data_IF_217788072261
#
_entry.id   IF_217788072261
#
_cell.length_a   1.000
_cell.length_b   1.000
_cell.length_c   1.000
_cell.angle_alpha   90.00
_cell.angle_beta   90.00
_cell.angle_gamma   90.00
#
_symmetry.space_group_name_H-M   'P 1'
#
loop_
_entity.id
_entity.type
_entity.pdbx_description
1 polymer ?
#
# COMPACT_ATOMS: atom_id res chain seq x y z
N UNK A 1 8.66 -40.32 0.78
CA UNK A 1 9.04 -39.57 2.12
C UNK A 1 7.98 -38.59 1.90
N UNK A 2 7.47 -38.87 3.14
CA UNK A 2 6.58 -37.37 3.60
C UNK A 2 7.26 -36.31 3.09
N UNK A 3 6.79 -35.42 2.55
CA UNK A 3 7.02 -33.91 2.29
C UNK A 3 6.62 -33.16 4.30
N UNK A 4 7.37 -32.77 4.35
CA UNK A 4 7.36 -32.46 5.88
C UNK A 4 6.21 -30.85 5.55
N UNK A 5 4.97 -31.18 5.90
CA UNK A 5 4.13 -29.79 5.47
C UNK A 5 4.35 -28.70 7.12
N UNK A 6 5.56 -28.18 6.22
CA UNK A 6 5.92 -26.46 6.77
C UNK A 6 4.66 -26.28 8.34
N UNK A 7 4.97 -26.04 8.88
CA UNK A 7 4.13 -25.39 9.94
C UNK A 7 3.23 -24.13 9.29
N UNK A 8 2.04 -23.90 8.87
CA UNK A 8 1.62 -22.49 8.89
C UNK A 8 1.68 -22.03 9.74
N UNK A 9 2.74 -20.74 9.55
CA UNK A 9 2.67 -19.54 10.04
C UNK A 9 1.58 -18.91 10.23
N UNK A 10 0.82 -18.11 11.24
CA UNK A 10 -0.56 -17.37 11.49
C UNK A 10 0.12 -16.25 11.21
N UNK A 11 -0.61 -15.43 9.97
CA UNK A 11 -0.17 -13.92 9.69
C UNK A 11 -1.02 -13.01 10.73
N UNK A 12 -2.05 -13.91 11.29
CA UNK A 12 -2.83 -12.82 12.77
C UNK A 12 -2.21 -12.76 14.09
N UNK A 13 -2.28 -12.45 14.59
CA UNK A 13 -1.72 -12.40 16.11
C UNK A 13 -2.83 -11.81 17.10
N UNK A 14 -2.92 -12.82 18.10
CA UNK A 14 -4.29 -12.58 19.14
C UNK A 14 -3.46 -11.61 19.91
N UNK A 15 -4.32 -10.49 20.29
CA UNK A 15 -3.92 -9.87 21.26
C UNK A 15 -4.68 -10.25 22.21
N UNK A 16 -3.99 -9.39 23.72
CA UNK A 16 -4.67 -9.92 24.96
C UNK A 16 -6.02 -8.92 25.12
N UNK A 17 -6.35 -8.40 24.32
CA UNK A 17 -8.38 -7.71 24.41
C UNK A 17 -9.06 -9.07 23.01
N UNK A 18 -8.15 -9.87 22.98
CA UNK A 18 -9.05 -10.59 21.33
C UNK A 18 -9.05 -10.15 20.40
N UNK A 19 -8.25 -9.16 19.97
CA UNK A 19 -8.16 -8.08 18.66
C UNK A 19 -7.67 -9.31 17.73
N UNK A 20 -7.34 -9.29 16.22
CA UNK A 20 -6.47 -9.68 15.86
C UNK A 20 -5.84 -8.55 14.40
N UNK A 21 -4.27 -8.60 14.74
CA UNK A 21 -3.61 -7.81 14.40
C UNK A 21 -3.12 -8.37 13.12
N UNK A 22 -3.05 -8.38 11.99
CA UNK A 22 -2.63 -8.82 10.29
C UNK A 22 -1.38 -8.13 9.86
N UNK A 23 -0.42 -8.72 10.32
CA UNK A 23 1.19 -8.18 10.24
C UNK A 23 2.21 -8.05 9.01
N UNK A 24 1.41 -9.52 7.63
CA UNK A 24 1.89 -9.69 6.69
C UNK A 24 3.47 -10.31 6.79
N UNK A 25 4.29 -10.65 7.66
CA UNK A 25 5.44 -11.11 7.92
C UNK A 25 5.94 -12.58 7.74
N UNK A 26 4.32 -13.10 7.52
CA UNK A 26 4.16 -14.68 7.19
C UNK A 26 4.00 -14.85 6.04
N UNK A 27 3.95 -13.70 4.93
CA UNK A 27 4.02 -14.12 3.30
C UNK A 27 5.20 -14.78 2.96
N UNK A 28 4.70 -15.81 2.04
CA UNK A 28 6.44 -16.48 1.22
C UNK A 28 6.86 -15.41 0.78
N UNK A 29 8.24 -15.19 1.05
CA UNK A 29 9.27 -14.27 0.38
C UNK A 29 9.29 -14.31 -1.31
N UNK A 30 8.31 -15.50 -1.95
CA UNK A 30 8.15 -15.56 -3.31
C UNK A 30 7.00 -14.28 -3.95
N UNK A 31 6.00 -14.22 -2.91
CA UNK A 31 5.17 -13.12 -2.62
C UNK A 31 5.04 -12.04 -2.77
N UNK A 32 6.37 -11.65 -2.36
CA UNK A 32 6.54 -10.26 -1.93
C UNK A 32 7.38 -9.83 -2.88
N UNK A 33 6.50 -8.37 -3.68
CA UNK A 33 6.46 -7.53 -4.47
C UNK A 33 8.05 -7.06 -4.60
N UNK A 34 8.96 -6.93 -5.04
CA UNK A 34 10.12 -6.49 -5.13
C UNK A 34 10.81 -6.29 -6.39
N UNK A 35 11.09 -5.25 -6.76
CA UNK A 35 11.75 -4.95 -8.00
C UNK A 35 12.94 -6.09 -8.17
N UNK A 36 13.61 -6.49 -8.57
CA UNK A 36 14.67 -7.12 -9.21
C UNK A 36 15.76 -5.85 -8.86
N UNK A 37 17.16 -6.05 -8.59
CA UNK A 37 18.16 -5.03 -8.32
C UNK A 37 18.15 -3.61 -9.59
N UNK A 38 17.36 -3.53 -10.55
CA UNK A 38 17.13 -2.56 -10.83
C UNK A 38 15.69 -1.26 -10.71
N UNK A 39 14.98 -2.39 -9.96
CA UNK A 39 13.51 -1.67 -9.87
C UNK A 39 12.59 -1.78 -10.58
N UNK A 40 13.04 -2.51 -12.00
CA UNK A 40 11.82 -3.07 -13.17
C UNK A 40 10.99 -4.27 -11.77
N UNK A 41 9.77 -4.09 -12.20
CA UNK A 41 8.98 -5.28 -12.26
C UNK A 41 8.52 -5.70 -10.96
N UNK A 42 7.35 -4.48 -10.51
CA UNK A 42 6.34 -4.82 -9.47
C UNK A 42 5.75 -5.57 -9.77
N UNK A 43 5.33 -6.33 -11.20
CA UNK A 43 4.16 -6.26 -11.53
C UNK A 43 4.64 -7.68 -12.34
N UNK A 44 5.45 -8.21 -12.28
CA UNK A 44 5.47 -9.82 -12.95
C UNK A 44 6.04 -10.35 -11.85
N UNK A 45 5.52 -10.62 -11.00
CA UNK A 45 5.14 -11.83 -10.04
C UNK A 45 5.34 -13.07 -10.92
N UNK A 46 6.57 -13.30 -11.30
CA UNK A 46 7.14 -14.55 -11.83
C UNK A 46 6.19 -15.88 -11.15
N UNK A 47 5.53 -16.32 -11.75
CA UNK A 47 4.66 -17.76 -11.44
C UNK A 47 3.61 -17.64 -10.73
N UNK A 48 2.88 -16.21 -10.68
CA UNK A 48 1.91 -15.75 -10.49
C UNK A 48 0.87 -15.05 -11.45
N UNK A 49 1.55 -14.29 -12.80
CA UNK A 49 1.02 -13.51 -13.17
C UNK A 49 -0.90 -13.84 -13.10
N UNK A 50 -1.63 -14.28 -12.70
CA UNK A 50 -3.15 -14.48 -12.46
C UNK A 50 -3.70 -14.41 -10.95
N UNK A 51 -2.74 -14.51 -10.17
CA UNK A 51 -3.54 -14.48 -8.57
C UNK A 51 -3.46 -12.95 -8.42
N UNK A 52 -5.86 -12.83 -8.64
CA UNK A 52 -6.16 -11.57 -8.34
C UNK A 52 -6.28 -11.40 -6.24
N UNK A 53 -5.96 -11.98 -6.13
CA UNK A 53 -6.40 -12.19 -4.40
C UNK A 53 -4.97 -13.03 -3.83
N UNK A 54 -4.65 -12.56 -2.61
CA UNK A 54 -4.20 -13.16 -1.74
C UNK A 54 -4.58 -13.85 -0.28
N UNK A 55 -4.95 -14.41 0.36
CA UNK A 55 -5.26 -14.79 1.32
C UNK A 55 -4.37 -14.26 2.78
N UNK A 56 -4.77 -15.02 4.11
CA UNK A 56 -3.95 -14.34 4.88
C UNK A 56 -3.38 -15.97 5.47
N UNK A 57 -3.61 -16.86 4.61
CA UNK A 57 -3.33 -18.54 4.99
C UNK A 57 -3.15 -19.17 6.00
N UNK A 58 -4.13 -18.45 7.04
CA UNK A 58 -4.55 -18.72 8.29
C UNK A 58 -5.57 -20.32 7.75
N UNK A 59 -6.05 -21.05 8.67
CA UNK A 59 -7.35 -22.10 8.82
C UNK A 59 -8.68 -20.94 8.92
N UNK A 60 -8.59 -19.82 9.08
CA UNK A 60 -9.64 -19.28 8.91
C UNK A 60 -9.49 -18.08 8.02
N UNK A 61 -8.80 -18.06 7.67
CA UNK A 61 -8.80 -17.00 6.17
C UNK A 61 -9.01 -15.93 6.35
N UNK A 62 -8.61 -15.01 7.40
CA UNK A 62 -9.80 -13.62 7.92
C UNK A 62 -9.30 -12.53 6.94
N UNK A 63 -8.12 -12.27 5.99
CA UNK A 63 -8.07 -11.34 5.37
C UNK A 63 -7.93 -11.53 3.85
N UNK A 64 -8.20 -10.86 2.92
CA UNK A 64 -8.61 -11.18 1.43
C UNK A 64 -7.91 -9.79 0.87
N UNK A 65 -6.23 -9.58 0.27
CA UNK A 65 -5.99 -9.23 -0.28
C UNK A 65 -6.47 -8.84 -1.84
N UNK A 66 -6.96 -7.81 -2.16
CA UNK A 66 -7.18 -7.75 -4.39
C UNK A 66 -5.36 -6.91 -4.30
N UNK A 67 -4.73 -8.01 -4.85
CA UNK A 67 -3.55 -7.51 -5.00
C UNK A 67 -3.12 -6.96 -6.32
N UNK A 68 -4.47 -7.31 -7.85
CA UNK A 68 -3.99 -7.28 -9.04
C UNK A 68 -5.77 -6.63 -9.40
N UNK A 69 -5.79 -5.37 -10.39
CA UNK A 69 -6.80 -5.36 -10.91
C UNK A 69 -7.00 -5.50 -12.32
N UNK A 70 -7.50 -6.33 -13.08
CA UNK A 70 -7.51 -6.57 -14.45
C UNK A 70 -8.55 -4.92 -15.18
N UNK A 71 -7.40 -3.92 -15.76
CA UNK A 71 -8.03 -2.72 -16.22
C UNK A 71 -7.59 -2.61 -17.24
N UNK A 72 -8.41 -1.87 -18.57
CA UNK A 72 -8.37 -1.96 -19.83
C UNK A 72 -7.83 -3.51 -20.73
N UNK A 73 -7.60 -4.53 -19.91
CA UNK A 73 -7.16 -5.77 -20.33
C UNK A 73 -5.94 -5.67 -19.57
N UNK A 74 -5.32 -5.16 -18.69
CA UNK A 74 -3.56 -5.47 -18.48
C UNK A 74 -4.23 -5.67 -16.67
N UNK A 75 -2.98 -6.76 -16.26
CA UNK A 75 -3.14 -7.33 -15.39
C UNK A 75 -1.76 -6.95 -14.22
N UNK A 76 -1.48 -5.51 -13.77
CA UNK A 76 -0.64 -5.09 -13.58
C UNK A 76 -0.77 -4.64 -12.51
N UNK A 77 0.18 -4.21 -11.16
CA UNK A 77 0.00 -3.36 -10.25
C UNK A 77 -0.43 -2.31 -10.58
N UNK A 78 0.43 -1.31 -11.34
CA UNK A 78 0.21 -0.22 -12.24
C UNK A 78 -1.58 0.03 -12.39
N UNK A 79 -1.98 -1.00 -12.81
CA UNK A 79 -3.54 -1.01 -12.81
C UNK A 79 -4.73 -0.72 -11.53
N UNK A 80 -3.80 -0.74 -10.14
CA UNK A 80 -4.45 -0.82 -9.10
C UNK A 80 -4.50 -1.85 -8.37
N UNK A 81 -4.38 -1.99 -7.26
CA UNK A 81 -4.26 -3.20 -6.69
C UNK A 81 -3.51 -2.84 -5.30
N UNK A 82 -2.93 -4.32 -4.26
CA UNK A 82 -2.49 -4.14 -3.22
C UNK A 82 -0.80 -4.80 -3.50
N UNK A 83 -0.03 -4.65 -3.67
CA UNK A 83 1.25 -5.28 -3.81
C UNK A 83 1.62 -5.65 -1.77
N UNK A 84 2.55 -6.93 -2.16
CA UNK A 84 3.09 -7.06 -0.50
C UNK A 84 4.89 -6.64 -1.03
N UNK A 85 5.17 -6.07 -0.17
CA UNK A 85 6.64 -5.17 -0.09
C UNK A 85 7.21 -5.39 1.43
N UNK A 86 8.41 -5.57 1.23
CA UNK A 86 9.51 -5.35 2.34
C UNK A 86 10.71 -4.08 2.32
N UNK A 87 10.70 -3.38 1.47
CA UNK A 87 11.45 -2.62 0.85
C UNK A 87 11.28 -0.92 1.95
N UNK A 88 12.11 -0.55 2.41
CA UNK A 88 12.84 1.00 2.68
C UNK A 88 13.57 1.43 1.87
N UNK A 89 13.35 2.68 1.54
CA UNK A 89 14.05 3.88 0.37
C UNK A 89 13.68 4.83 0.84
N UNK A 90 14.62 5.86 0.85
CA UNK A 90 14.35 7.26 1.45
C UNK A 90 14.84 8.24 0.42
N UNK A 91 15.60 7.85 -0.73
CA UNK A 91 16.22 8.50 -1.67
C UNK A 91 15.45 8.04 -3.26
N UNK A 92 15.35 9.01 -4.02
CA UNK A 92 15.27 9.10 -5.59
C UNK A 92 15.76 8.05 -6.38
N UNK A 93 15.52 7.04 -6.57
CA UNK A 93 15.98 6.06 -7.03
C UNK A 93 15.33 5.75 -9.16
N UNK A 94 14.69 7.13 -9.21
CA UNK A 94 14.51 7.05 -10.51
C UNK A 94 15.82 6.86 -11.78
N UNK A 95 17.02 7.01 -11.59
CA UNK A 95 18.01 7.53 -12.13
C UNK A 95 18.04 8.89 -13.33
N UNK A 96 16.82 9.88 -12.72
CA UNK A 96 16.52 10.57 -13.83
C UNK A 96 17.09 12.15 -12.42
N UNK A 97 17.81 13.37 -13.34
CA UNK A 97 17.94 14.70 -12.86
C UNK A 97 16.51 14.98 -12.10
N UNK A 98 16.73 15.98 -11.31
CA UNK A 98 15.38 16.01 -10.56
C UNK A 98 14.28 15.49 -9.79
N UNK A 99 12.96 15.58 -9.71
CA UNK A 99 12.39 14.60 -8.61
C UNK A 99 11.27 13.83 -9.21
N UNK A 100 12.29 13.30 -9.61
CA UNK A 100 11.13 11.83 -10.55
C UNK A 100 11.63 10.62 -9.27
N UNK A 101 10.24 10.88 -8.71
CA UNK A 101 10.28 9.91 -7.64
C UNK A 101 9.62 8.22 -7.89
N UNK A 102 9.25 7.66 -9.62
CA UNK A 102 8.22 7.54 -10.37
C UNK A 102 9.10 6.12 -10.29
N UNK A 103 9.85 5.94 -9.47
CA UNK A 103 10.54 4.37 -9.91
C UNK A 103 10.07 2.99 -9.21
N UNK A 104 9.93 1.89 -9.97
CA UNK A 104 9.26 0.64 -9.41
C UNK A 104 10.17 0.79 -7.96
N UNK A 105 11.21 0.80 -7.76
CA UNK A 105 11.98 0.56 -6.05
C UNK A 105 11.34 1.82 -5.63
N UNK A 106 10.76 2.98 -5.57
CA UNK A 106 10.34 4.09 -4.67
C UNK A 106 8.83 3.51 -4.53
N UNK A 107 8.23 3.15 -5.72
CA UNK A 107 6.73 2.89 -5.76
C UNK A 107 6.73 1.54 -4.78
N UNK A 108 7.05 0.43 -4.43
CA UNK A 108 6.75 -0.60 -3.83
C UNK A 108 7.63 -0.25 -2.23
N UNK A 109 8.77 0.89 -2.03
CA UNK A 109 8.87 0.98 -0.32
C UNK A 109 8.80 1.97 0.00
N UNK A 110 8.40 1.47 1.42
CA UNK A 110 7.98 2.57 2.89
C UNK A 110 8.84 3.83 3.16
N UNK A 111 8.61 4.89 3.31
CA UNK A 111 9.34 5.83 3.52
C UNK A 111 9.48 5.60 5.09
N UNK A 112 10.13 4.80 5.64
CA UNK A 112 10.02 5.17 6.89
C UNK A 112 11.44 5.68 7.75
N UNK A 113 11.66 6.43 8.03
CA UNK A 113 12.55 7.46 8.86
C UNK A 113 13.03 6.73 9.89
N UNK A 114 12.58 5.85 11.01
CA UNK A 114 12.36 5.13 11.76
C UNK A 114 13.59 4.09 12.11
N UNK A 115 13.87 3.83 10.64
CA UNK A 115 14.96 2.90 10.52
C UNK A 115 15.79 3.39 9.56
N UNK A 116 17.13 3.43 10.56
CA UNK A 116 18.16 3.78 9.12
C UNK A 116 18.50 3.19 8.28
N UNK A 117 18.56 2.34 7.84
CA UNK A 117 18.51 1.35 6.97
C UNK A 117 18.31 1.21 5.84
N UNK A 118 18.46 1.48 4.97
CA UNK A 118 17.99 1.38 3.09
C UNK A 118 17.64 0.02 2.81
N UNK A 119 16.84 -0.75 2.07
CA UNK A 119 16.82 -1.93 1.69
C UNK A 119 16.06 -2.86 1.58
N UNK A 120 15.84 -3.79 1.79
CA UNK A 120 15.15 -5.57 1.43
C UNK A 120 15.32 -5.62 2.87
N UNK A 121 14.05 -5.83 3.79
CA UNK A 121 14.35 -6.81 4.65
C UNK A 121 15.42 -5.70 5.96
N UNK A 122 14.51 -4.56 6.01
CA UNK A 122 15.80 -3.86 7.04
C UNK A 122 14.28 -3.95 8.54
N UNK A 123 13.11 -4.58 8.35
CA UNK A 123 12.16 -4.54 9.62
C UNK A 123 11.59 -3.09 9.62
N UNK A 124 11.63 -2.56 8.63
CA UNK A 124 10.79 -1.00 8.24
C UNK A 124 9.43 -1.15 7.91
N UNK A 125 8.94 -2.22 7.90
CA UNK A 125 7.33 -2.28 8.44
C UNK A 125 7.01 -2.11 9.69
N UNK A 126 5.58 -2.05 10.03
CA UNK A 126 4.99 -1.76 11.45
C UNK A 126 5.53 -2.81 12.35
N UNK A 127 5.42 -3.52 12.22
CA UNK A 127 5.83 -4.69 13.04
C UNK A 127 6.60 -5.88 12.41
N UNK A 128 7.03 -5.88 11.57
CA UNK A 128 8.64 -6.42 11.10
C UNK A 128 9.14 -5.89 9.97
N UNK A 129 9.30 -6.53 9.06
CA UNK A 129 9.73 -5.84 7.64
C UNK A 129 8.54 -6.22 6.24
N UNK A 130 7.59 -6.79 6.64
CA UNK A 130 6.28 -7.15 4.95
C UNK A 130 5.36 -5.86 5.79
N UNK A 131 4.82 -5.04 4.55
CA UNK A 131 3.95 -4.13 4.51
C UNK A 131 3.00 -4.21 3.55
N UNK A 132 1.48 -4.20 3.31
CA UNK A 132 0.73 -4.15 2.09
C UNK A 132 1.06 -2.55 1.51
N UNK A 133 1.51 -2.56 0.02
CA UNK A 133 1.65 -1.84 -0.93
C UNK A 133 -0.04 -0.84 -1.77
N UNK A 134 -0.59 -0.20 -1.48
CA UNK A 134 -1.78 0.24 -2.27
C UNK A 134 -1.36 1.01 -3.27
N UNK A 135 -1.85 0.90 -4.31
CA UNK A 135 -2.14 1.42 -5.88
C UNK A 135 -3.53 1.70 -5.98
N UNK A 136 -3.88 3.02 -6.29
CA UNK A 136 -5.27 3.19 -6.41
C UNK A 136 -4.92 3.53 -7.92
N UNK A 137 -5.63 3.50 -9.20
CA UNK A 137 -5.48 3.65 -10.77
C UNK A 137 -6.48 5.06 -10.77
N UNK A 138 -6.57 5.99 -11.42
CA UNK A 138 -7.45 6.64 -11.81
C UNK A 138 -7.41 7.09 -13.66
N UNK A 139 -7.75 7.10 -14.37
CA UNK A 139 -7.45 7.07 -15.80
C UNK A 139 -8.37 8.32 -15.99
N UNK A 140 -7.88 9.66 -16.31
CA UNK A 140 -8.51 11.18 -16.46
C UNK A 140 -8.83 11.02 -17.78
N UNK A 141 -9.04 10.36 -18.76
CA UNK A 141 -9.38 9.98 -20.19
C UNK A 141 -10.81 9.00 -19.90
N UNK A 142 -10.61 8.49 -19.47
CA UNK A 142 -11.17 6.48 -19.43
C UNK A 142 -11.47 6.60 -17.98
N UNK A 143 -12.80 6.85 -17.38
CA UNK A 143 -13.30 6.60 -16.51
C UNK A 143 -13.43 5.07 -15.89
N UNK A 144 -13.77 4.16 -16.79
CA UNK A 144 -13.82 2.74 -16.93
C UNK A 144 -12.60 2.07 -16.57
N UNK A 145 -11.70 2.90 -16.46
CA UNK A 145 -10.15 2.32 -16.11
C UNK A 145 -9.86 2.58 -14.75
N UNK A 146 -10.89 2.64 -14.25
CA UNK A 146 -10.56 3.12 -12.79
C UNK A 146 -10.34 2.21 -12.23
N UNK A 147 -9.16 1.76 -10.79
CA UNK A 147 -9.30 0.82 -10.11
C UNK A 147 -9.33 1.25 -8.57
N UNK A 148 -9.93 0.22 -7.71
CA UNK A 148 -9.79 0.50 -6.02
C UNK A 148 -9.51 -0.11 -5.83
N UNK A 149 -8.45 -0.18 -5.28
CA UNK A 149 -7.10 -1.68 -4.67
C UNK A 149 -8.33 -1.75 -3.36
N UNK A 150 -8.59 -2.84 -2.92
CA UNK A 150 -9.78 -3.16 -2.06
C UNK A 150 -9.02 -4.53 -1.25
N UNK A 151 -9.59 -4.68 0.33
CA UNK A 151 -9.22 -5.69 1.00
C UNK A 151 -10.53 -6.19 1.63
N UNK A 152 -10.93 -7.45 1.92
CA UNK A 152 -11.86 -8.02 2.17
C UNK A 152 -11.88 -9.11 3.55
N UNK A 153 -12.99 -9.13 4.37
CA UNK A 153 -12.75 -10.48 5.12
C UNK A 153 -13.48 -11.24 5.37
N UNK A 154 -13.39 -12.29 5.56
CA UNK A 154 -14.05 -13.80 5.12
C UNK A 154 -15.36 -13.82 5.77
N UNK A 155 -15.82 -13.24 6.83
CA UNK A 155 -16.90 -12.81 7.76
C UNK A 155 -16.89 -11.30 7.86
N UNK A 156 -18.05 -11.09 8.39
CA UNK A 156 -18.10 -9.29 8.98
C UNK A 156 -17.62 -9.27 10.09
N UNK A 157 -16.61 -8.04 10.42
CA UNK A 157 -15.71 -7.89 11.33
C UNK A 157 -15.99 -6.95 11.87
N UNK A 158 -15.18 -6.61 13.35
CA UNK A 158 -14.83 -4.68 13.42
C UNK A 158 -13.73 -4.46 12.99
N UNK A 159 -13.55 -3.99 12.01
CA UNK A 159 -12.24 -2.65 11.48
C UNK A 159 -11.79 -2.10 12.62
N UNK A 160 -11.22 -2.30 13.52
CA UNK A 160 -10.11 -1.27 14.72
C UNK A 160 -9.97 0.04 13.73
N UNK A 161 -8.75 -0.76 13.20
CA UNK A 161 -7.83 0.62 12.36
C UNK A 161 -6.52 0.19 11.83
N UNK A 162 -5.80 0.85 11.56
CA UNK A 162 -4.99 0.35 10.39
C UNK A 162 -3.65 1.07 10.79
N UNK A 163 -2.42 0.87 10.11
CA UNK A 163 -1.22 1.68 10.40
C UNK A 163 -0.89 2.04 9.08
N UNK A 164 -0.63 3.00 8.78
CA UNK A 164 -0.28 3.47 7.34
C UNK A 164 1.02 4.58 7.51
N UNK A 165 1.53 4.25 6.13
CA UNK A 165 2.77 4.75 5.85
C UNK A 165 2.60 5.48 4.34
N UNK A 166 3.40 6.42 4.17
CA UNK A 166 3.37 6.97 2.88
C UNK A 166 4.82 6.37 2.20
N UNK A 167 4.58 5.39 0.61
CA UNK A 167 5.57 4.98 0.07
C UNK A 167 6.47 6.03 0.16
N UNK A 168 7.74 5.55 -0.37
CA UNK A 168 8.62 6.72 -0.73
C UNK A 168 8.24 7.43 -2.42
N UNK A 169 7.66 6.82 -3.09
CA UNK A 169 6.94 7.72 -4.47
C UNK A 169 6.21 8.50 -4.13
N UNK A 170 5.68 8.39 -3.12
CA UNK A 170 4.48 9.30 -2.64
C UNK A 170 4.94 10.39 -1.70
N UNK A 171 5.49 10.14 -0.86
CA UNK A 171 6.46 11.36 -0.38
C UNK A 171 6.86 12.10 -0.88
N UNK A 172 7.80 11.32 -2.01
CA UNK A 172 8.59 12.19 -2.83
C UNK A 172 8.11 13.25 -4.14
N UNK A 173 7.28 12.78 -4.01
CA UNK A 173 5.96 13.88 -5.04
C UNK A 173 5.22 14.98 -4.19
N UNK A 174 4.86 14.24 -2.65
CA UNK A 174 4.53 15.60 -2.37
C UNK A 174 5.34 16.48 -1.86
N UNK A 175 6.52 15.91 -1.73
CA UNK A 175 7.66 17.29 -0.93
C UNK A 175 8.35 17.69 -1.88
N UNK A 176 8.69 16.54 -3.16
CA UNK A 176 9.76 17.56 -4.49
C UNK A 176 8.99 18.10 -5.60
N UNK A 177 8.06 17.23 -5.75
CA UNK A 177 6.90 17.36 -7.43
C UNK A 177 7.46 16.12 -8.22
N UNK A 178 6.39 16.32 -9.26
CA UNK A 178 6.67 14.92 -10.00
C UNK A 178 6.88 15.68 -11.33
N UNK A 179 7.69 15.37 -11.78
CA UNK A 179 7.98 15.61 -13.14
C UNK A 179 7.08 14.80 -14.12
N UNK A 180 6.63 13.66 -13.87
CA UNK A 180 6.12 12.61 -14.82
C UNK A 180 4.49 13.40 -15.28
N UNK A 181 4.39 14.06 -16.26
CA UNK A 181 3.56 14.86 -16.85
C UNK A 181 4.11 15.70 -17.74
N UNK A 182 2.57 16.81 -18.06
CA UNK A 182 2.39 17.89 -19.05
C UNK A 182 3.19 18.90 -19.13
N UNK A 183 3.69 19.45 -17.26
CA UNK A 183 4.57 20.78 -17.46
C UNK A 183 6.12 20.69 -17.56
N UNK A 184 6.56 19.59 -17.30
CA UNK A 184 8.33 19.04 -17.26
C UNK A 184 8.93 19.84 -16.03
N UNK A 185 8.28 20.42 -15.06
CA UNK A 185 8.53 21.06 -14.19
C UNK A 185 8.00 20.31 -12.94
N UNK A 186 9.23 19.72 -11.89
CA UNK A 186 8.31 19.14 -10.66
C UNK A 186 8.33 20.24 -9.56
N UNK A 187 6.81 20.50 -9.63
CA UNK A 187 6.14 21.63 -8.39
C UNK A 187 5.24 20.55 -7.28
N UNK A 188 6.40 21.11 -5.56
CA UNK A 188 6.14 20.33 -4.65
C UNK A 188 4.57 20.54 -3.99
N UNK A 189 3.72 20.03 -3.74
CA UNK A 189 2.58 19.85 -3.43
C UNK A 189 2.11 21.61 -2.51
N UNK A 190 3.27 21.67 -1.88
CA UNK A 190 3.15 23.05 -0.70
C UNK A 190 2.86 24.71 -1.65
N UNK A 191 3.70 24.26 -2.88
CA UNK A 191 4.00 25.74 -3.41
C UNK A 191 2.65 25.50 -4.76
N UNK A 192 2.06 24.54 -4.54
CA UNK A 192 0.67 24.40 -5.24
C UNK A 192 -0.51 24.75 -4.65
N UNK A 193 -0.09 24.33 -3.30
CA UNK A 193 -1.40 25.26 -2.29
C UNK A 193 -1.86 23.90 -2.36
N UNK A 194 -1.80 22.82 -2.72
CA UNK A 194 -2.34 21.22 -2.61
C UNK A 194 -2.73 21.13 -1.43
N UNK A 195 -3.49 19.45 -1.85
CA UNK A 195 -3.75 18.37 -0.76
C UNK A 195 -3.68 16.95 -1.29
N UNK A 196 -2.98 16.07 -0.34
CA UNK A 196 -3.71 14.93 -0.82
C UNK A 196 -4.50 13.85 0.81
N UNK A 197 -5.30 13.45 -0.05
CA UNK A 197 -6.16 12.50 1.20
C UNK A 197 -6.55 11.10 0.36
N UNK A 198 -6.10 10.27 1.78
CA UNK A 198 -6.62 8.74 1.36
C UNK A 198 -8.05 8.59 1.96
N UNK A 199 -9.27 7.85 1.38
CA UNK A 199 -10.24 7.69 1.84
C UNK A 199 -10.31 6.01 1.90
N UNK A 200 -10.76 5.74 2.75
CA UNK A 200 -10.90 4.32 3.01
C UNK A 200 -12.98 4.33 3.12
N UNK A 201 -13.36 3.52 2.44
CA UNK A 201 -14.50 3.28 2.04
C UNK A 201 -15.16 1.72 3.15
N UNK A 202 -15.75 1.56 3.76
CA UNK A 202 -16.17 0.39 4.58
C UNK A 202 -17.59 0.04 3.77
N UNK A 203 -17.72 -1.40 3.74
CA UNK A 203 -18.94 -1.61 3.20
C UNK A 203 -19.05 -2.94 3.96
N UNK A 204 -20.49 -3.45 4.12
CA UNK A 204 -20.65 -4.58 4.72
C UNK A 204 -21.10 -5.51 3.74
N UNK A 205 -21.29 -6.98 4.23
CA UNK A 205 -21.88 -8.11 3.56
C UNK A 205 -22.34 -7.99 2.58
N UNK A 206 -23.42 -7.35 2.16
CA UNK A 206 -24.34 -6.87 0.97
C UNK A 206 -23.62 -5.94 -0.03
N UNK A 207 -22.60 -5.33 0.43
CA UNK A 207 -21.83 -4.70 -0.40
C UNK A 207 -22.30 -3.28 -0.05
N UNK A 208 -23.31 -2.65 1.01
CA UNK A 208 -24.07 -1.27 1.39
C UNK A 208 -22.68 -0.64 1.94
N UNK A 209 -22.37 0.69 1.55
CA UNK A 209 -21.52 1.31 2.39
C UNK A 209 -21.56 1.87 3.63
N UNK A 210 -20.95 1.22 4.68
CA UNK A 210 -21.04 1.59 6.23
C UNK A 210 -20.46 3.52 6.67
N UNK A 211 -19.53 3.29 6.05
CA UNK A 211 -18.69 4.72 5.86
C UNK A 211 -17.69 4.86 5.43
N UNK A 212 -16.97 6.16 5.06
CA UNK A 212 -16.04 6.67 4.61
C UNK A 212 -15.13 7.27 5.50
N UNK A 213 -14.36 7.22 5.82
CA UNK A 213 -13.02 7.44 6.38
C UNK A 213 -12.08 7.83 5.50
N UNK A 214 -11.65 9.34 6.44
CA UNK A 214 -10.76 10.22 5.62
C UNK A 214 -9.66 10.96 6.22
N UNK A 215 -8.29 10.68 5.59
CA UNK A 215 -7.33 10.93 6.26
C UNK A 215 -6.12 11.41 5.33
N UNK A 216 -5.82 12.99 5.57
CA UNK A 216 -5.16 13.85 5.10
C UNK A 216 -3.53 13.30 5.07
N UNK A 217 -2.89 13.07 3.95
CA UNK A 217 -1.16 12.71 4.03
C UNK A 217 -0.67 13.91 3.98
N UNK A 218 -0.99 14.91 3.43
CA UNK A 218 -0.63 16.36 3.70
C UNK A 218 -1.72 17.34 3.02
N UNK A 219 -1.58 18.40 3.63
CA UNK A 219 -2.48 19.94 3.44
C UNK A 219 -1.54 20.98 3.52
N UNK A 220 -2.00 21.65 2.06
CA UNK A 220 -1.25 23.07 2.37
C UNK A 220 -2.25 23.76 1.43
N UNK A 221 -3.69 24.02 1.55
CA UNK A 221 -4.73 24.76 1.10
C UNK A 221 -4.69 25.57 1.93
N UNK A 222 -4.79 26.99 1.38
CA UNK A 222 -5.16 28.47 2.23
C UNK A 222 -6.30 28.47 3.00
N UNK A 223 -6.55 28.54 4.35
CA UNK A 223 -7.10 28.48 5.62
C UNK A 223 -7.34 27.32 6.01
N UNK A 224 -6.15 26.73 5.66
CA UNK A 224 -6.80 25.23 6.59
C UNK A 224 -5.47 24.59 7.12
N UNK A 225 -5.75 24.22 8.61
CA UNK A 225 -4.75 23.66 9.01
C UNK A 225 -3.30 22.92 8.39
N UNK A 226 -2.30 23.23 8.07
CA UNK A 226 -0.88 22.92 7.61
C UNK A 226 -0.70 21.17 7.89
N UNK A 227 -0.64 20.37 6.80
CA UNK A 227 -0.63 19.03 7.33
C UNK A 227 0.84 18.52 6.05
N UNK A 228 2.04 17.96 7.19
CA UNK A 228 2.63 17.68 6.16
C UNK A 228 3.01 16.05 6.29
N UNK A 229 3.37 14.97 5.20
CA UNK A 229 3.53 14.35 4.89
C UNK A 229 4.33 13.43 6.23
N UNK A 230 3.53 12.16 6.45
CA UNK A 230 4.13 11.42 7.55
C UNK A 230 5.32 10.64 6.83
N UNK A 231 6.55 10.31 7.64
CA UNK A 231 7.81 10.26 7.74
C UNK A 231 8.04 8.60 7.99
N UNK A 232 7.19 7.98 9.39
CA UNK A 232 6.58 6.73 9.75
C UNK A 232 5.27 6.51 9.65
N UNK A 233 5.24 5.14 10.40
CA UNK A 233 4.05 4.24 10.36
C UNK A 233 3.50 5.15 11.75
N UNK A 234 2.19 5.61 10.78
CA UNK A 234 1.12 6.01 12.13
C UNK A 234 -0.39 5.36 12.12
N UNK A 235 -0.93 5.59 13.36
CA UNK A 235 -2.10 4.64 13.15
C UNK A 235 -3.66 5.76 12.89
N UNK A 236 -4.13 4.66 12.10
CA UNK A 236 -5.33 5.56 11.67
C UNK A 236 -6.75 4.63 12.40
N UNK A 237 -7.26 5.64 13.36
CA UNK A 237 -8.62 4.39 14.08
C UNK A 237 -9.58 4.64 13.47
N UNK A 238 -10.19 3.72 12.91
CA UNK A 238 -11.68 3.35 12.27
C UNK A 238 -12.69 2.99 13.15
N UNK A 239 -12.46 2.02 13.72
CA UNK A 239 -13.59 1.27 14.71
C UNK A 239 -15.14 1.16 13.75
N UNK A 240 -14.90 0.57 12.24
CA UNK A 240 -16.35 0.30 11.66
C UNK A 240 -16.54 -1.00 12.50
N UNK A 241 -18.22 -1.15 12.46
CA UNK A 241 -18.79 -2.25 12.77
C UNK A 241 -19.56 -3.42 11.39
N UNK A 242 -19.35 -4.48 11.19
CA UNK A 242 -19.98 -5.52 9.87
C UNK A 242 -18.63 -4.94 8.87
N UNK A 243 -17.73 -4.75 8.81
CA UNK A 243 -16.77 -4.39 7.46
C UNK A 243 -16.89 -6.22 7.06
N UNK A 244 -17.11 -6.26 5.84
CA UNK A 244 -16.60 -7.40 5.12
C UNK A 244 -15.80 -7.02 3.48
#
# INVERSE_FOLDING_TARGET
>A
DPVDSGTSQTRAVTNSDGSLTITFDDFDPGMLAGPTSAGENLYSYQGYPQVTTIYDNTPEEYLFLSMFNTVGGSTEYSSGGIALSNWNIRSNQSGNTGDWWYSYLNQCSVYNTAVEAEGQNKEAGHSGSSFGVVYGYVDAYNQAWMAKPEFYFNVPRKLVGLWICNTSYTYGVITYGNQFGSTGVATPLKEMKGYFQVNLECYDANGGLIRTYKRLLADYRNGQQQVDPITTWDYWEINAEGVQ
#
